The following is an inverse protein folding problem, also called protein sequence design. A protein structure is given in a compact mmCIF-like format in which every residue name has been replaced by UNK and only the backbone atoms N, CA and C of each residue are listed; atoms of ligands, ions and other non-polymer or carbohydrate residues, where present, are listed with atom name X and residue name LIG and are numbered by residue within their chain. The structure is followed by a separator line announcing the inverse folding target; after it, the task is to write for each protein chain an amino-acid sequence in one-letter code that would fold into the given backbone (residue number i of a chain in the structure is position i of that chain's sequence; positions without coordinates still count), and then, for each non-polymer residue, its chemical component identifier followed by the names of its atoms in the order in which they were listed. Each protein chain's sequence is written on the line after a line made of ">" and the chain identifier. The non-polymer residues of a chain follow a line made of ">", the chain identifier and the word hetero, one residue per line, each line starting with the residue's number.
data_IF_520763537149
#
_entry.id   IF_520763537149
#
_cell.length_a   1.000
_cell.length_b   1.000
_cell.length_c   1.000
_cell.angle_alpha   90.00
_cell.angle_beta   90.00
_cell.angle_gamma   90.00
#
_symmetry.space_group_name_H-M   'P 1'
#
loop_
_entity.id
_entity.type
_entity.pdbx_description
1 polymer ?
#
# COMPACT_ATOMS: atom_id res chain seq x y z
N UNK A 1 -25.99 -6.34 22.86
CA UNK A 1 -25.83 -5.13 23.49
C UNK A 1 -27.18 -4.39 24.33
N UNK A 2 -28.26 -4.34 23.60
CA UNK A 2 -29.63 -3.53 23.63
C UNK A 2 -30.10 -4.31 25.01
N UNK A 3 -29.99 -5.71 25.54
CA UNK A 3 -30.03 -6.42 26.80
C UNK A 3 -29.13 -6.29 27.84
N UNK A 4 -28.07 -5.76 27.80
CA UNK A 4 -26.38 -5.78 28.62
C UNK A 4 -26.24 -7.28 28.87
N UNK A 5 -26.43 -8.17 27.74
CA UNK A 5 -26.10 -9.59 28.35
C UNK A 5 -24.84 -9.88 27.20
N UNK A 6 -24.08 -9.14 26.39
CA UNK A 6 -22.66 -9.47 25.66
C UNK A 6 -21.74 -10.28 26.03
N UNK A 7 -21.84 -9.53 27.49
CA UNK A 7 -20.34 -9.90 28.36
C UNK A 7 -20.58 -11.17 29.03
N UNK A 8 -21.86 -11.60 29.20
CA UNK A 8 -21.99 -13.03 29.58
C UNK A 8 -21.45 -14.01 28.28
N UNK A 9 -21.70 -14.17 26.93
CA UNK A 9 -21.52 -14.63 26.09
C UNK A 9 -20.55 -14.93 25.04
N UNK A 10 -19.57 -15.94 24.52
CA UNK A 10 -19.24 -16.03 23.91
C UNK A 10 -19.64 -16.04 22.51
N UNK A 11 -18.88 -14.89 21.28
CA UNK A 11 -19.01 -15.32 19.60
C UNK A 11 -18.48 -16.06 18.68
N UNK A 12 -19.07 -17.00 18.71
CA UNK A 12 -18.10 -17.78 17.71
C UNK A 12 -18.53 -17.00 16.03
N UNK A 13 -17.64 -17.24 15.34
CA UNK A 13 -18.22 -16.95 13.94
C UNK A 13 -17.68 -18.04 13.22
N UNK A 14 -18.67 -18.33 12.14
CA UNK A 14 -18.12 -19.66 11.23
C UNK A 14 -18.29 -18.88 9.97
N UNK A 15 -17.19 -19.01 8.96
CA UNK A 15 -17.47 -18.29 7.92
C UNK A 15 -16.66 -18.29 6.33
N UNK A 16 -17.34 -18.76 5.57
CA UNK A 16 -16.61 -19.04 4.17
C UNK A 16 -15.59 -17.58 3.93
N UNK A 17 -16.29 -16.34 4.16
CA UNK A 17 -15.27 -15.21 3.51
C UNK A 17 -13.93 -15.25 4.28
N UNK A 18 -13.55 -15.43 5.05
CA UNK A 18 -12.85 -14.85 6.40
C UNK A 18 -11.10 -15.27 5.64
N UNK A 19 -10.46 -15.29 5.01
CA UNK A 19 -9.32 -15.88 4.28
C UNK A 19 -8.29 -15.29 4.89
N UNK A 20 -7.91 -13.90 5.16
CA UNK A 20 -6.59 -13.10 5.89
C UNK A 20 -6.42 -12.72 7.01
N UNK A 21 -5.33 -12.00 7.42
CA UNK A 21 -5.36 -11.49 8.62
C UNK A 21 -5.51 -10.45 8.68
N UNK A 22 -6.29 -8.88 7.91
CA UNK A 22 -7.25 -8.15 7.68
C UNK A 22 -8.84 -8.69 7.89
N UNK A 23 -9.24 -9.78 7.65
CA UNK A 23 -10.36 -10.29 7.84
C UNK A 23 -10.55 -10.79 9.13
N UNK A 24 -9.48 -11.24 9.84
CA UNK A 24 -9.71 -11.77 11.09
C UNK A 24 -9.54 -10.65 11.95
N UNK A 25 -8.78 -9.73 11.51
CA UNK A 25 -8.57 -8.47 12.51
C UNK A 25 -10.28 -7.40 12.62
N UNK A 26 -10.68 -7.44 11.66
CA UNK A 26 -12.04 -6.97 11.45
C UNK A 26 -12.68 -7.54 12.28
N UNK A 27 -13.26 -9.31 12.27
CA UNK A 27 -14.03 -9.69 12.91
C UNK A 27 -13.81 -9.72 14.63
N UNK A 28 -12.48 -9.74 14.46
CA UNK A 28 -12.15 -9.74 16.53
C UNK A 28 -12.24 -8.18 16.68
N UNK A 29 -12.07 -7.31 15.96
CA UNK A 29 -12.18 -5.79 16.17
C UNK A 29 -13.87 -5.37 16.42
N UNK A 30 -14.76 -6.28 15.81
CA UNK A 30 -16.21 -6.18 15.93
C UNK A 30 -16.49 -7.15 17.16
N UNK A 31 -15.99 -7.88 17.49
CA UNK A 31 -16.23 -8.56 19.17
C UNK A 31 -16.57 -10.09 18.67
N UNK A 32 -15.86 -10.70 17.73
CA UNK A 32 -15.57 -12.12 17.54
C UNK A 32 -14.86 -12.61 18.79
N UNK A 33 -15.04 -14.13 19.62
CA UNK A 33 -13.98 -14.32 20.29
C UNK A 33 -13.05 -15.43 19.74
N UNK A 34 -14.13 -16.00 18.99
CA UNK A 34 -13.48 -17.39 17.90
C UNK A 34 -13.57 -17.03 16.34
N UNK A 35 -12.69 -17.63 15.64
CA UNK A 35 -13.68 -17.61 14.34
C UNK A 35 -13.00 -19.00 13.73
N UNK A 36 -14.23 -19.41 12.93
CA UNK A 36 -13.99 -20.79 12.28
C UNK A 36 -13.77 -20.23 10.62
N UNK A 37 -13.01 -20.27 9.74
CA UNK A 37 -12.26 -20.18 8.01
C UNK A 37 -12.88 -20.81 7.58
N UNK A 38 -13.85 -21.87 7.69
CA UNK A 38 -13.72 -23.17 7.06
C UNK A 38 -13.22 -23.48 5.41
N UNK A 39 -13.65 -21.94 4.26
CA UNK A 39 -13.51 -22.25 3.24
C UNK A 39 -12.12 -22.07 3.24
N UNK A 40 -11.24 -21.15 4.08
CA UNK A 40 -9.64 -21.19 3.88
C UNK A 40 -9.38 -22.27 4.09
N UNK A 41 -9.52 -23.20 5.16
CA UNK A 41 -9.11 -24.75 5.58
C UNK A 41 -9.39 -25.48 4.50
N UNK A 42 -10.98 -25.36 3.78
CA UNK A 42 -11.05 -26.64 2.46
C UNK A 42 -9.98 -26.03 1.28
N UNK A 43 -9.94 -25.13 0.98
CA UNK A 43 -9.02 -24.35 0.26
C UNK A 43 -7.19 -24.61 0.15
N UNK A 44 -6.93 -24.74 1.72
CA UNK A 44 -5.32 -24.99 2.05
C UNK A 44 -5.48 -26.47 1.58
N UNK A 45 -6.54 -27.62 2.13
CA UNK A 45 -6.62 -28.72 2.08
C UNK A 45 -6.67 -29.37 0.47
N UNK A 46 -7.36 -28.62 -0.32
CA UNK A 46 -7.37 -29.21 -1.68
C UNK A 46 -5.91 -28.52 -2.14
N UNK A 47 -5.40 -27.71 -2.24
CA UNK A 47 -4.37 -27.09 -2.54
C UNK A 47 -3.30 -27.97 -2.37
N UNK A 48 -3.12 -28.79 -1.10
CA UNK A 48 -2.33 -29.73 -0.35
C UNK A 48 -2.40 -31.21 -1.59
N UNK A 49 -3.40 -31.37 -1.72
CA UNK A 49 -4.08 -33.03 -2.09
C UNK A 49 -3.68 -32.52 -4.27
N UNK A 50 -3.74 -31.46 -4.19
CA UNK A 50 -3.48 -30.95 -5.99
C UNK A 50 -1.58 -30.67 -5.40
N UNK A 51 -0.92 -30.98 -4.80
CA UNK A 51 0.54 -31.33 -4.78
C UNK A 51 1.39 -29.35 -5.05
N UNK A 52 0.34 -28.87 -4.73
CA UNK A 52 0.78 -27.02 -4.65
C UNK A 52 1.36 -26.65 -3.55
N UNK A 53 1.34 -27.66 -2.56
CA UNK A 53 1.85 -27.07 -1.49
C UNK A 53 3.36 -27.82 -1.47
N UNK A 54 4.47 -27.66 -0.66
CA UNK A 54 5.49 -28.68 -0.32
C UNK A 54 5.15 -29.42 0.67
N UNK A 55 5.55 -31.05 0.02
CA UNK A 55 5.03 -31.88 0.73
C UNK A 55 6.30 -32.17 1.74
N UNK A 56 7.50 -31.53 2.13
CA UNK A 56 8.43 -31.68 3.32
C UNK A 56 8.22 -30.86 3.94
N UNK A 57 7.48 -29.70 3.78
CA UNK A 57 6.70 -28.25 4.83
C UNK A 57 5.39 -28.97 5.50
N UNK A 58 4.31 -29.43 4.52
CA UNK A 58 3.35 -29.80 4.90
C UNK A 58 2.86 -31.42 4.41
N UNK A 59 3.48 -32.20 5.83
CA UNK A 59 3.14 -33.57 5.20
C UNK A 59 1.63 -34.15 5.67
N UNK A 60 0.95 -32.84 6.47
CA UNK A 60 -0.40 -33.32 6.42
C UNK A 60 -1.29 -32.40 6.78
N UNK A 61 -2.66 -32.24 6.75
CA UNK A 61 -4.00 -31.06 7.09
C UNK A 61 -3.39 -30.71 7.67
N UNK A 62 -3.44 -31.08 9.20
CA UNK A 62 -2.76 -30.17 10.38
C UNK A 62 -2.30 -29.33 10.65
N UNK A 63 -0.99 -29.47 9.56
CA UNK A 63 0.37 -28.86 10.08
C UNK A 63 0.23 -27.45 8.87
N UNK A 64 -0.43 -27.94 7.76
CA UNK A 64 -1.08 -26.96 7.37
C UNK A 64 -2.31 -25.60 7.51
N UNK A 65 -3.33 -26.08 8.56
CA UNK A 65 -4.35 -25.71 9.24
C UNK A 65 -2.95 -24.32 10.47
N UNK A 66 -2.16 -25.15 11.69
CA UNK A 66 -1.32 -25.04 12.09
C UNK A 66 -0.41 -23.87 11.55
N UNK A 67 0.08 -23.66 10.38
CA UNK A 67 1.01 -23.05 10.10
C UNK A 67 -0.09 -21.40 9.33
N UNK A 68 -1.26 -21.72 8.77
CA UNK A 68 -2.51 -21.02 8.53
C UNK A 68 -2.81 -19.93 9.95
N UNK A 69 -2.84 -20.92 11.08
CA UNK A 69 -3.29 -19.86 12.49
C UNK A 69 -2.24 -19.77 13.10
N UNK A 70 -0.88 -20.18 12.71
CA UNK A 70 0.38 -18.95 13.51
C UNK A 70 0.37 -17.70 12.36
N UNK A 71 0.53 -18.06 11.11
CA UNK A 71 0.00 -17.04 10.16
C UNK A 71 -0.61 -16.03 10.44
N UNK A 72 -2.01 -16.25 10.67
CA UNK A 72 -3.04 -14.93 11.57
C UNK A 72 -2.69 -14.81 12.63
N UNK A 73 -2.17 -15.73 13.63
CA UNK A 73 -1.93 -14.71 14.58
C UNK A 73 -0.93 -14.11 14.95
N UNK A 74 0.23 -14.57 14.22
CA UNK A 74 1.84 -13.39 13.84
C UNK A 74 1.42 -12.32 13.10
N UNK A 75 0.21 -12.21 12.17
CA UNK A 75 -0.23 -10.75 10.95
C UNK A 75 -0.62 -10.27 12.55
N UNK A 76 -2.19 -10.50 12.99
CA UNK A 76 -2.90 -9.86 14.11
C UNK A 76 -1.79 -9.12 15.32
N UNK A 77 -1.12 -9.75 15.68
CA UNK A 77 -0.30 -9.16 16.71
C UNK A 77 0.58 -8.33 16.00
N UNK A 78 0.87 -8.10 15.01
CA UNK A 78 1.33 -6.70 14.07
C UNK A 78 0.80 -5.82 13.85
N UNK A 79 -0.45 -6.05 13.51
CA UNK A 79 -1.49 -5.07 13.63
C UNK A 79 -1.85 -4.22 14.68
N UNK A 80 -1.86 -5.29 16.08
CA UNK A 80 -2.09 -4.71 17.44
C UNK A 80 -0.89 -4.07 18.01
N UNK A 81 0.52 -4.30 17.29
CA UNK A 81 1.61 -3.57 17.91
C UNK A 81 1.28 -2.38 17.34
N UNK A 82 0.97 -2.43 16.14
CA UNK A 82 1.06 -0.92 15.14
C UNK A 82 0.42 0.02 15.80
N UNK A 83 -0.76 -0.76 15.95
CA UNK A 83 -2.08 0.43 16.91
C UNK A 83 -1.85 0.71 18.18
N UNK A 84 -0.64 0.26 18.89
CA UNK A 84 -0.08 0.59 20.17
C UNK A 84 -1.28 0.02 21.27
N UNK A 85 -2.01 -1.58 20.57
CA UNK A 85 -2.78 -2.15 21.50
C UNK A 85 -2.31 -2.85 22.15
N UNK A 86 -1.68 -3.67 23.31
CA UNK A 86 -1.29 -4.54 24.10
C UNK A 86 -2.22 -5.87 24.33
N UNK A 87 -3.27 -5.92 24.35
CA UNK A 87 -4.73 -6.61 24.76
C UNK A 87 -5.15 -7.08 23.72
N UNK A 88 -5.78 -8.22 23.52
CA UNK A 88 -6.82 -8.38 22.66
C UNK A 88 -8.30 -7.66 23.18
N UNK A 89 -8.50 -7.69 24.50
CA UNK A 89 -9.76 -6.75 25.12
C UNK A 89 -10.21 -6.04 25.28
N UNK A 90 -8.68 -4.82 24.59
CA UNK A 90 -8.87 -3.70 24.26
C UNK A 90 -9.22 -3.41 22.67
N UNK A 91 -7.86 -4.51 22.00
CA UNK A 91 -8.72 -4.12 20.27
C UNK A 91 -9.64 -4.45 19.85
N UNK A 92 -11.16 -5.61 20.73
CA UNK A 92 -12.70 -5.41 20.34
C UNK A 92 -13.04 -4.06 21.14
N UNK A 93 -13.77 -3.73 20.39
CA UNK A 93 -14.22 -2.60 20.23
C UNK A 93 -14.06 -1.09 19.90
N UNK A 94 -12.79 -1.35 19.39
CA UNK A 94 -11.59 -0.21 19.37
C UNK A 94 -11.98 0.73 18.65
N UNK A 95 -12.99 0.48 17.64
CA UNK A 95 -13.47 1.55 16.48
C UNK A 95 -12.24 2.22 15.88
N UNK A 96 -11.50 0.86 15.23
CA UNK A 96 -10.60 1.59 14.07
C UNK A 96 -10.80 1.35 13.06
N UNK A 97 -11.38 0.57 12.74
CA UNK A 97 -11.94 0.70 11.43
C UNK A 97 -13.20 1.54 10.92
N UNK A 98 -12.74 1.65 9.45
CA UNK A 98 -13.43 3.12 8.91
C UNK A 98 -14.43 2.09 7.69
N UNK A 99 -15.63 2.11 7.47
CA UNK A 99 -16.41 1.87 6.40
C UNK A 99 -16.68 2.42 4.96
N UNK A 100 -16.25 1.69 3.93
CA UNK A 100 -15.91 2.72 2.75
C UNK A 100 -17.22 1.44 1.72
N UNK A 101 -18.06 2.55 1.32
CA UNK A 101 -18.98 2.22 0.50
C UNK A 101 -20.19 1.71 1.18
N UNK A 102 -20.59 1.97 2.01
CA UNK A 102 -21.85 1.38 2.78
C UNK A 102 -22.71 3.13 3.39
N UNK A 103 -24.20 2.67 3.46
CA UNK A 103 -25.23 3.62 3.13
C UNK A 103 -25.03 3.86 5.13
N UNK A 104 -25.73 4.69 5.60
CA UNK A 104 -25.76 4.87 6.63
C UNK A 104 -26.54 3.88 7.65
N UNK A 105 -27.55 3.72 6.76
CA UNK A 105 -28.62 3.08 7.29
C UNK A 105 -28.33 1.75 7.73
N UNK A 106 -26.91 0.91 7.37
CA UNK A 106 -26.54 -0.18 7.39
C UNK A 106 -25.52 -0.30 8.54
N UNK A 107 -24.81 1.11 8.50
CA UNK A 107 -23.91 0.99 9.51
C UNK A 107 -24.66 1.41 10.78
N UNK A 108 -25.94 2.42 11.32
CA UNK A 108 -26.46 2.64 11.98
C UNK A 108 -26.98 1.17 12.50
N UNK A 109 -27.66 0.49 11.56
CA UNK A 109 -27.94 -0.80 11.73
C UNK A 109 -26.92 -2.26 12.38
N UNK A 110 -25.84 -2.18 11.73
CA UNK A 110 -24.69 -3.16 11.91
C UNK A 110 -23.41 -2.42 12.65
N UNK A 111 -23.01 -1.49 12.48
CA UNK A 111 -21.91 -1.22 12.61
C UNK A 111 -22.06 0.13 13.14
N UNK A 112 -22.28 0.80 14.54
CA UNK A 112 -22.97 1.56 15.46
C UNK A 112 -21.38 2.07 15.54
N UNK A 113 -21.48 3.48 15.40
CA UNK A 113 -19.92 4.39 15.27
C UNK A 113 -19.00 4.18 14.60
N UNK A 114 -18.98 3.31 13.70
CA UNK A 114 -18.01 3.11 12.67
C UNK A 114 -18.36 4.47 11.31
N UNK A 115 -17.50 4.89 11.23
CA UNK A 115 -17.16 5.90 10.53
C UNK A 115 -16.86 5.71 9.11
N UNK A 116 -18.13 6.58 8.58
CA UNK A 116 -18.53 6.01 6.96
C UNK A 116 -18.60 7.30 6.29
N UNK A 117 -17.67 8.11 5.58
CA UNK A 117 -17.15 9.13 4.69
C UNK A 117 -17.86 8.71 3.12
N UNK A 118 -17.99 7.58 2.97
CA UNK A 118 -17.81 7.54 1.63
C UNK A 118 -18.85 6.21 1.22
N UNK A 119 -20.20 7.03 0.96
CA UNK A 119 -21.54 6.11 0.65
C UNK A 119 -21.50 5.20 -0.04
N UNK A 120 -22.22 4.33 -0.12
CA UNK A 120 -22.65 3.16 -1.01
C UNK A 120 -23.65 2.55 -1.37
N UNK A 121 -23.12 1.20 -1.05
CA UNK A 121 -24.60 0.25 -1.12
C UNK A 121 -25.78 0.13 0.13
N UNK A 122 -27.03 -0.10 -0.44
CA UNK A 122 -27.35 -0.26 1.05
C UNK A 122 -27.76 -1.53 1.25
N UNK A 123 -28.94 -1.98 2.09
CA UNK A 123 -29.39 -3.13 2.40
C UNK A 123 -29.88 -4.81 1.64
N UNK A 124 -30.86 -3.45 0.59
CA UNK A 124 -31.55 -4.47 -0.65
C UNK A 124 -29.62 -5.38 -1.61
N UNK A 125 -29.17 -4.24 -1.98
CA UNK A 125 -27.84 -4.15 -2.93
C UNK A 125 -27.28 -5.28 -2.90
N UNK A 126 -27.08 -5.15 -0.96
CA UNK A 126 -26.44 -6.53 -0.10
C UNK A 126 -26.68 -7.75 -0.74
N UNK A 127 -28.13 -7.58 -0.03
CA UNK A 127 -28.84 -9.05 -0.86
C UNK A 127 -29.07 -9.14 -1.65
N UNK A 128 -29.13 -8.85 -3.03
CA UNK A 128 -28.89 -8.85 -4.31
C UNK A 128 -27.42 -9.59 -4.53
N UNK A 129 -26.45 -8.97 -4.21
CA UNK A 129 -25.41 -9.91 -4.19
C UNK A 129 -25.54 -10.73 -3.42
N UNK A 130 -25.53 -10.88 -2.06
CA UNK A 130 -25.61 -12.27 -1.94
C UNK A 130 -26.26 -13.50 -2.62
N UNK A 131 -27.47 -13.20 -3.03
CA UNK A 131 -28.37 -14.00 -3.88
C UNK A 131 -28.04 -14.05 -5.30
N UNK A 132 -27.39 -13.11 -6.38
CA UNK A 132 -26.32 -13.74 -7.17
C UNK A 132 -25.11 -14.56 -6.81
N UNK A 133 -24.85 -14.87 -6.12
CA UNK A 133 -23.91 -15.66 -5.20
C UNK A 133 -24.38 -17.20 -4.71
N UNK A 134 -25.55 -16.66 -4.62
CA UNK A 134 -26.23 -18.38 -4.42
C UNK A 134 -26.43 -18.80 -5.66
N UNK A 135 -27.05 -18.30 -6.40
CA UNK A 135 -27.81 -18.45 -7.67
C UNK A 135 -26.36 -19.19 -8.51
N UNK A 136 -24.76 -18.52 -8.78
CA UNK A 136 -23.92 -19.50 -9.41
C UNK A 136 -23.70 -20.32 -8.49
N UNK A 137 -23.75 -20.43 -7.50
CA UNK A 137 -23.24 -21.54 -6.49
C UNK A 137 -24.61 -22.99 -6.11
N UNK A 138 -25.49 -22.83 -6.81
CA UNK A 138 -26.71 -23.53 -7.03
C UNK A 138 -27.59 -23.11 -7.86
N UNK A 139 -27.22 -23.46 -8.97
CA UNK A 139 -27.56 -23.15 -10.25
C UNK A 139 -29.08 -24.50 -10.57
N UNK A 140 -30.15 -23.89 -11.12
CA UNK A 140 -31.50 -24.07 -11.33
C UNK A 140 -31.23 -26.31 -12.07
N UNK A 141 -30.12 -26.05 -13.09
CA UNK A 141 -29.56 -27.17 -13.70
C UNK A 141 -28.22 -27.87 -13.26
N UNK A 142 -28.31 -29.15 -13.04
CA UNK A 142 -26.63 -29.51 -12.55
C UNK A 142 -25.89 -29.48 -13.70
N UNK A 143 -26.01 -29.48 -14.89
CA UNK A 143 -25.10 -29.15 -15.89
C UNK A 143 -24.47 -27.56 -16.15
N UNK A 144 -25.35 -26.65 -15.33
CA UNK A 144 -24.86 -25.01 -15.15
C UNK A 144 -23.73 -25.36 -14.33
N UNK A 145 -23.43 -26.19 -13.05
CA UNK A 145 -22.51 -26.40 -12.37
C UNK A 145 -21.33 -26.42 -12.99
N UNK A 146 -20.29 -24.73 -12.52
CA UNK A 146 -19.28 -24.45 -12.80
C UNK A 146 -18.14 -26.00 -12.15
N UNK A 147 -17.41 -26.44 -13.00
CA UNK A 147 -16.15 -27.05 -12.81
C UNK A 147 -15.48 -26.82 -11.72
N UNK A 148 -14.97 -25.36 -11.96
CA UNK A 148 -14.14 -24.24 -11.63
C UNK A 148 -14.55 -23.27 -11.08
N UNK A 149 -13.63 -22.68 -9.93
CA UNK A 149 -14.23 -21.38 -9.59
C UNK A 149 -13.73 -20.48 -10.04
N UNK A 150 -14.52 -19.28 -10.62
CA UNK A 150 -14.10 -18.25 -11.76
C UNK A 150 -12.90 -17.44 -10.94
N UNK A 151 -11.88 -17.39 -11.97
CA UNK A 151 -10.75 -16.16 -11.05
C UNK A 151 -11.49 -15.22 -11.38
N UNK A 152 -11.75 -14.25 -9.88
CA UNK A 152 -12.48 -13.13 -10.47
C UNK A 152 -11.66 -11.63 -10.59
N UNK A 153 -10.25 -11.82 -11.27
CA UNK A 153 -9.56 -11.20 -11.24
C UNK A 153 -9.24 -10.29 -9.84
N UNK A 154 -9.25 -10.23 -9.25
CA UNK A 154 -9.18 -9.46 -7.99
C UNK A 154 -7.45 -8.95 -7.18
N UNK A 155 -6.17 -9.50 -8.20
CA UNK A 155 -5.18 -9.25 -7.15
C UNK A 155 -4.44 -9.18 -9.40
N UNK A 156 -5.17 -9.99 -9.95
CA UNK A 156 -4.75 -9.69 -11.45
C UNK A 156 -5.39 -9.38 -12.75
N UNK A 157 -5.67 -8.76 -13.23
CA UNK A 157 -6.44 -8.57 -14.38
C UNK A 157 -7.08 -9.78 -15.38
N UNK A 158 -8.16 -9.64 -15.49
CA UNK A 158 -8.96 -10.98 -16.23
C UNK A 158 -9.85 -10.74 -17.45
N UNK A 159 -10.37 -11.02 -18.33
CA UNK A 159 -10.71 -10.64 -19.05
C UNK A 159 -12.31 -10.34 -18.87
N UNK A 160 -13.14 -11.64 -17.80
CA UNK A 160 -14.23 -11.36 -17.29
C UNK A 160 -14.06 -10.80 -15.95
N UNK A 161 -13.34 -10.37 -15.52
CA UNK A 161 -13.32 -10.31 -14.12
C UNK A 161 -12.96 -8.97 -13.94
N UNK A 162 -12.62 -8.36 -12.38
CA UNK A 162 -12.77 -7.16 -11.65
C UNK A 162 -11.79 -6.13 -12.54
N UNK A 163 -12.25 -4.82 -12.88
CA UNK A 163 -11.80 -3.94 -13.91
C UNK A 163 -10.74 -2.88 -12.60
N UNK A 164 -9.81 -3.40 -13.69
CA UNK A 164 -8.26 -2.36 -13.14
C UNK A 164 -7.95 -1.48 -13.96
N UNK A 165 -7.37 -0.68 -13.37
CA UNK A 165 -6.72 0.52 -13.89
C UNK A 165 -5.45 0.59 -14.52
N UNK A 166 -4.84 -0.10 -14.48
CA UNK A 166 -3.37 -1.11 -15.04
C UNK A 166 -4.03 -2.68 -16.03
N UNK A 167 -4.62 -2.46 -16.90
CA UNK A 167 -5.00 -3.47 -17.83
C UNK A 167 -4.05 -3.59 -19.07
N UNK A 168 -4.36 -4.16 -20.21
CA UNK A 168 -3.62 -4.93 -21.26
C UNK A 168 -3.08 -3.58 -22.05
N UNK A 169 -4.38 -3.01 -21.78
CA UNK A 169 -5.09 -1.47 -23.01
C UNK A 169 -4.09 -0.25 -22.66
N UNK A 170 -3.70 -0.33 -21.15
CA UNK A 170 -3.07 1.10 -20.78
C UNK A 170 -1.87 0.68 -21.15
N UNK A 171 -1.07 -0.62 -20.33
CA UNK A 171 0.15 -1.06 -20.33
C UNK A 171 0.40 -1.06 -21.68
N UNK A 172 0.05 -1.25 -22.70
CA UNK A 172 0.22 -1.57 -24.11
C UNK A 172 0.75 -0.33 -24.88
N UNK A 173 -0.43 1.36 -24.37
CA UNK A 173 -0.29 2.17 -25.16
C UNK A 173 0.06 2.99 -24.35
N UNK A 174 0.39 3.04 -22.87
CA UNK A 174 1.90 3.48 -22.41
C UNK A 174 3.23 2.89 -22.63
N UNK A 175 3.74 1.64 -23.08
CA UNK A 175 4.61 0.91 -23.72
C UNK A 175 5.13 1.77 -25.01
N UNK A 176 4.18 1.41 -25.82
CA UNK A 176 4.11 2.37 -26.85
C UNK A 176 4.62 3.80 -27.25
N UNK A 177 3.96 4.41 -26.57
CA UNK A 177 4.50 5.99 -26.20
C UNK A 177 5.62 6.10 -25.69
N UNK A 178 5.87 5.34 -24.54
CA UNK A 178 7.52 5.45 -24.33
C UNK A 178 8.48 4.86 -25.39
N UNK A 179 8.13 4.12 -25.99
CA UNK A 179 9.04 3.27 -26.91
C UNK A 179 9.67 3.95 -28.05
N UNK A 180 8.38 4.21 -28.24
CA UNK A 180 8.40 5.17 -29.86
C UNK A 180 8.27 6.75 -30.09
N UNK A 181 8.26 7.22 -28.54
CA UNK A 181 8.08 8.37 -28.82
C UNK A 181 6.80 9.10 -28.77
N UNK A 182 5.64 8.16 -29.22
CA UNK A 182 4.07 8.26 -29.87
C UNK A 182 3.38 9.25 -28.99
N UNK A 183 3.37 10.79 -29.31
CA UNK A 183 2.14 11.42 -28.25
C UNK A 183 0.99 11.18 -28.95
N UNK A 184 0.19 10.44 -29.53
CA UNK A 184 -0.92 9.69 -29.76
C UNK A 184 -1.13 8.65 -29.04
N UNK A 185 0.02 7.67 -28.89
CA UNK A 185 0.11 6.39 -28.15
C UNK A 185 -0.22 7.11 -26.38
N UNK A 186 0.28 7.88 -26.23
CA UNK A 186 0.34 8.76 -24.93
C UNK A 186 -1.02 9.08 -24.27
N UNK A 187 -1.58 10.20 -25.38
CA UNK A 187 -2.82 10.61 -25.20
C UNK A 187 -3.98 9.23 -25.28
N UNK A 188 -4.09 8.31 -25.85
CA UNK A 188 -4.69 6.98 -26.05
C UNK A 188 -4.57 6.60 -24.41
N UNK A 189 -3.15 6.64 -23.62
CA UNK A 189 -3.23 5.67 -22.57
C UNK A 189 -3.53 6.79 -21.35
N UNK A 190 -3.03 8.36 -21.75
CA UNK A 190 -4.07 9.55 -20.99
C UNK A 190 -6.04 9.17 -20.93
N UNK A 191 -6.26 9.10 -22.13
CA UNK A 191 -7.27 9.31 -22.14
C UNK A 191 -8.28 7.84 -21.48
N UNK A 192 -7.78 6.77 -21.78
CA UNK A 192 -8.08 5.49 -21.05
C UNK A 192 -8.26 6.25 -19.39
N UNK A 193 -7.42 6.40 -18.96
CA UNK A 193 -6.72 6.56 -17.34
C UNK A 193 -7.75 7.73 -17.04
N UNK A 194 -8.05 8.68 -17.76
CA UNK A 194 -8.87 9.59 -16.71
C UNK A 194 -9.81 9.54 -17.53
N UNK A 195 -11.15 8.75 -18.46
CA UNK A 195 -12.11 9.16 -18.66
C UNK A 195 -12.70 7.31 -17.95
N UNK A 196 -12.24 6.74 -18.56
CA UNK A 196 -12.65 4.96 -18.56
C UNK A 196 -12.46 4.48 -17.16
N UNK A 197 -11.01 4.46 -16.54
CA UNK A 197 -10.11 3.56 -15.49
C UNK A 197 -10.53 4.26 -14.02
N UNK A 198 -10.67 5.42 -14.12
CA UNK A 198 -10.73 6.59 -12.93
C UNK A 198 -12.30 6.47 -12.84
N UNK A 199 -13.08 6.51 -13.53
CA UNK A 199 -14.52 6.44 -13.14
C UNK A 199 -14.99 4.71 -12.46
N UNK A 200 -14.21 3.94 -12.67
CA UNK A 200 -14.28 2.75 -12.41
C UNK A 200 -13.59 1.79 -11.25
N UNK A 201 -12.53 2.56 -11.17
CA UNK A 201 -11.53 1.84 -10.08
C UNK A 201 -10.91 3.26 -8.98
N UNK A 202 -11.12 4.33 -9.28
CA UNK A 202 -10.01 4.82 -8.33
C UNK A 202 -11.96 6.09 -7.57
N UNK A 203 -11.68 6.14 -6.18
CA UNK A 203 -12.68 6.70 -5.74
C UNK A 203 -12.93 8.35 -5.95
N UNK A 204 -11.47 8.97 -6.78
CA UNK A 204 -11.51 10.12 -7.24
C UNK A 204 -12.46 10.56 -8.07
N UNK A 205 -12.68 8.94 -8.97
CA UNK A 205 -13.76 9.29 -9.88
C UNK A 205 -15.18 9.30 -9.92
N UNK A 206 -15.43 8.94 -8.71
CA UNK A 206 -17.00 9.51 -8.26
C UNK A 206 -16.69 10.61 -7.49
N UNK A 207 -15.66 12.10 -7.32
CA UNK A 207 -15.88 13.04 -7.28
C UNK A 207 -15.86 13.86 -8.17
N UNK A 208 -16.79 15.29 -8.62
CA UNK A 208 -17.09 16.77 -9.05
C UNK A 208 -16.21 17.92 -9.06
N UNK A 209 -15.81 18.28 -9.49
CA UNK A 209 -15.08 19.92 -8.91
C UNK A 209 -16.31 20.59 -8.65
N UNK A 210 -16.81 20.86 -7.50
CA UNK A 210 -17.68 22.39 -7.03
C UNK A 210 -17.23 23.33 -7.57
N UNK A 211 -18.20 23.99 -9.37
CA UNK A 211 -18.13 24.55 -9.46
C UNK A 211 -18.56 26.23 -8.59
N UNK A 212 -18.29 27.43 -9.43
CA UNK A 212 -18.75 28.30 -8.45
C UNK A 212 -18.24 28.97 -7.21
N UNK A 213 -17.65 28.03 -6.50
CA UNK A 213 -16.52 28.38 -5.41
C UNK A 213 -15.68 29.47 -5.99
N UNK A 214 -15.74 30.25 -4.76
CA UNK A 214 -14.20 31.54 -4.68
C UNK A 214 -14.71 32.51 -5.84
N UNK A 215 -15.67 32.46 -6.43
CA UNK A 215 -16.09 33.43 -7.47
C UNK A 215 -15.89 33.40 -9.07
N UNK A 216 -15.67 31.41 -9.11
CA UNK A 216 -15.68 31.08 -10.48
C UNK A 216 -14.43 30.82 -11.08
N UNK A 217 -14.65 30.81 -12.43
CA UNK A 217 -12.94 30.43 -13.05
C UNK A 217 -12.71 31.93 -13.06
N UNK A 218 -10.66 31.62 -13.16
CA UNK A 218 -10.26 32.63 -12.72
C UNK A 218 -9.45 32.83 -14.82
N UNK A 219 -9.36 34.00 -15.23
CA UNK A 219 -8.70 34.06 -16.20
C UNK A 219 -7.17 33.46 -16.96
N UNK A 220 -7.11 32.67 -18.31
CA UNK A 220 -6.02 31.39 -18.72
C UNK A 220 -4.75 32.56 -17.93
N UNK A 221 -4.51 33.67 -18.42
CA UNK A 221 -3.01 34.56 -18.01
C UNK A 221 -2.90 34.02 -16.52
N UNK A 222 -3.85 34.33 -15.43
CA UNK A 222 -3.56 34.18 -13.92
C UNK A 222 -3.42 32.64 -13.75
N UNK A 223 -3.70 31.59 -14.84
CA UNK A 223 -3.65 30.15 -14.48
C UNK A 223 -2.09 29.94 -14.37
N UNK A 224 -1.49 29.62 -12.99
CA UNK A 224 -0.40 29.05 -12.91
C UNK A 224 0.44 27.92 -14.21
N UNK A 225 1.56 28.47 -14.98
CA UNK A 225 1.96 27.18 -15.94
C UNK A 225 2.11 26.03 -14.94
N UNK A 226 2.00 24.88 -16.31
CA UNK A 226 2.83 23.83 -15.98
C UNK A 226 3.85 23.58 -15.66
N UNK A 227 4.90 24.29 -15.97
CA UNK A 227 6.70 24.41 -15.79
C UNK A 227 6.42 24.85 -14.32
N UNK A 228 5.74 26.12 -13.91
CA UNK A 228 5.88 25.90 -12.29
C UNK A 228 5.32 24.99 -11.19
N UNK A 229 3.91 24.44 -11.98
CA UNK A 229 3.12 23.27 -11.54
C UNK A 229 3.74 21.97 -11.27
N UNK A 230 5.01 22.06 -11.82
CA UNK A 230 5.66 20.17 -12.19
C UNK A 230 6.94 20.28 -10.63
N UNK A 231 7.36 22.07 -10.58
CA UNK A 231 7.97 22.26 -9.66
C UNK A 231 7.98 21.52 -8.51
N UNK A 232 6.59 21.38 -7.86
CA UNK A 232 5.85 20.84 -6.97
C UNK A 232 5.68 19.29 -6.51
N UNK A 233 5.85 19.03 -7.71
CA UNK A 233 5.68 17.20 -8.00
C UNK A 233 6.82 16.41 -7.92
N UNK A 234 6.80 15.38 -6.91
CA UNK A 234 7.54 14.86 -6.41
C UNK A 234 7.79 12.88 -6.83
N UNK A 235 8.21 11.90 -6.68
CA UNK A 235 8.20 10.66 -7.18
C UNK A 235 8.23 10.05 -6.00
N UNK A 236 6.74 9.22 -5.76
CA UNK A 236 6.94 8.12 -4.61
C UNK A 236 8.68 7.79 -4.05
N UNK A 237 8.76 7.56 -3.00
CA UNK A 237 9.71 7.39 -2.43
C UNK A 237 10.36 5.65 -2.41
N UNK A 238 10.92 5.41 -3.59
CA UNK A 238 11.62 4.11 -4.03
C UNK A 238 13.26 3.76 -3.37
N UNK A 239 13.59 2.46 -2.40
CA UNK A 239 14.54 2.33 -2.55
C UNK A 239 15.18 1.86 -3.76
N UNK A 240 16.31 1.94 -3.96
CA UNK A 240 17.93 0.84 -4.49
C UNK A 240 17.49 -0.52 -4.27
N UNK A 241 16.81 -1.74 -4.94
CA UNK A 241 17.01 -2.75 -4.52
C UNK A 241 15.59 -2.97 -4.32
N UNK A 242 14.33 -1.99 -4.20
CA UNK A 242 13.16 -2.54 -4.51
C UNK A 242 12.70 -2.43 -5.61
N UNK A 243 13.50 -1.39 -6.71
CA UNK A 243 13.55 -0.96 -7.97
C UNK A 243 14.95 -1.30 -8.33
N UNK A 244 14.99 -1.47 -10.20
CA UNK A 244 16.21 -2.01 -10.66
C UNK A 244 17.12 0.05 -10.61
N UNK A 245 18.25 -0.19 -10.44
CA UNK A 245 19.04 0.86 -10.65
C UNK A 245 18.89 1.70 -12.05
N UNK A 246 18.20 1.71 -13.21
CA UNK A 246 18.12 1.88 -14.07
C UNK A 246 16.85 2.32 -14.23
N UNK A 247 15.83 2.02 -13.39
CA UNK A 247 14.71 2.74 -13.07
C UNK A 247 14.65 3.82 -11.97
N UNK A 248 15.59 3.40 -11.14
CA UNK A 248 15.95 4.30 -10.19
C UNK A 248 16.56 5.95 -10.84
N UNK A 249 17.66 5.45 -11.71
CA UNK A 249 18.20 6.51 -12.24
C UNK A 249 17.32 7.28 -13.74
N UNK A 250 17.06 6.67 -13.87
CA UNK A 250 15.93 7.13 -15.12
C UNK A 250 14.78 8.10 -14.07
N UNK A 251 14.27 7.81 -12.86
CA UNK A 251 13.02 8.63 -12.42
C UNK A 251 13.97 10.14 -12.13
N UNK A 252 15.27 9.76 -11.52
CA UNK A 252 16.18 10.75 -11.11
C UNK A 252 16.22 12.11 -12.42
N UNK A 253 16.35 11.47 -13.66
CA UNK A 253 16.90 12.00 -14.76
C UNK A 253 15.51 12.93 -15.15
N UNK A 254 14.72 11.83 -15.09
CA UNK A 254 13.32 12.26 -15.54
C UNK A 254 12.87 13.93 -14.64
N UNK A 255 12.75 13.65 -13.83
CA UNK A 255 12.79 14.61 -12.45
C UNK A 255 13.14 16.18 -12.80
N UNK A 256 14.75 15.43 -12.79
CA UNK A 256 15.42 16.90 -12.90
C UNK A 256 15.36 17.50 -14.44
N UNK A 257 15.09 16.88 -15.45
CA UNK A 257 14.50 17.63 -16.67
C UNK A 257 13.10 18.20 -16.26
N UNK A 258 12.39 17.84 -15.68
CA UNK A 258 11.35 18.46 -15.68
C UNK A 258 11.44 19.70 -14.30
N UNK A 259 12.45 19.64 -13.64
CA UNK A 259 11.99 20.49 -12.65
C UNK A 259 11.70 19.85 -11.60
N UNK A 260 11.15 18.85 -10.71
CA UNK A 260 10.55 18.19 -10.07
C UNK A 260 11.55 17.41 -9.62
N UNK A 261 10.95 16.84 -8.39
CA UNK A 261 12.23 15.93 -7.55
C UNK A 261 12.07 14.46 -7.44
N UNK A 262 12.95 13.87 -7.15
CA UNK A 262 13.03 12.46 -7.35
C UNK A 262 13.39 11.77 -5.81
N UNK A 263 13.05 10.95 -5.26
CA UNK A 263 13.22 10.70 -3.70
C UNK A 263 13.97 9.19 -4.19
N UNK A 264 15.04 8.97 -3.29
CA UNK A 264 15.92 7.75 -3.11
C UNK A 264 14.79 7.10 -2.94
N UNK A 265 14.11 6.90 -1.65
CA UNK A 265 13.92 5.75 -0.83
C UNK A 265 14.53 5.77 0.27
N UNK A 266 14.66 4.65 1.09
CA UNK A 266 15.65 4.02 2.28
C UNK A 266 16.88 3.37 2.13
N UNK A 267 17.11 3.15 0.59
CA UNK A 267 18.37 2.43 0.54
C UNK A 267 19.67 3.57 0.13
N UNK A 268 19.84 4.67 0.91
CA UNK A 268 20.87 5.45 0.28
C UNK A 268 20.82 5.83 -1.47
N UNK A 269 22.58 6.35 -1.72
CA UNK A 269 22.57 6.62 -3.67
C UNK A 269 23.84 6.39 -3.40
N UNK A 270 23.91 5.70 -4.57
CA UNK A 270 25.14 5.56 -5.26
C UNK A 270 26.42 6.97 -5.47
N UNK A 271 27.09 7.29 -4.24
CA UNK A 271 27.80 8.56 -4.59
C UNK A 271 28.21 8.51 -6.39
N UNK A 272 28.69 8.09 -7.02
CA UNK A 272 29.01 8.23 -8.67
C UNK A 272 27.44 9.07 -9.34
N UNK A 273 26.35 8.86 -9.06
CA UNK A 273 25.28 9.84 -9.27
C UNK A 273 25.34 11.11 -9.18
N UNK A 274 26.53 11.71 -7.70
CA UNK A 274 26.07 13.39 -7.58
C UNK A 274 26.93 14.12 -8.65
N UNK A 275 27.69 13.30 -9.88
CA UNK A 275 28.14 13.89 -10.72
C UNK A 275 27.45 13.74 -12.22
N UNK A 276 26.99 15.13 -12.90
CA UNK A 276 26.39 15.42 -13.98
C UNK A 276 26.84 14.38 -15.03
N UNK A 277 26.07 13.87 -15.61
CA UNK A 277 26.66 13.10 -16.68
C UNK A 277 27.16 14.11 -18.28
N UNK A 278 27.84 13.37 -19.11
CA UNK A 278 28.58 14.65 -20.29
C UNK A 278 27.53 15.41 -20.52
N UNK A 279 26.53 14.56 -20.92
CA UNK A 279 25.31 15.47 -21.56
C UNK A 279 24.35 16.62 -21.05
N UNK A 280 25.26 16.71 -19.71
CA UNK A 280 24.65 17.71 -18.79
C UNK A 280 23.44 17.05 -17.86
N UNK A 281 22.83 15.35 -17.78
CA UNK A 281 21.38 15.21 -16.90
C UNK A 281 22.12 15.31 -15.67
N UNK A 282 21.24 14.78 -14.94
CA UNK A 282 21.96 14.56 -13.63
C UNK A 282 20.95 13.26 -13.12
N UNK A 283 21.86 12.21 -12.32
CA UNK A 283 21.06 10.98 -11.87
C UNK A 283 21.05 11.28 -10.19
N UNK A 284 21.23 12.63 -9.88
CA UNK A 284 21.06 13.01 -8.62
C UNK A 284 19.80 12.91 -7.96
N UNK A 285 19.32 12.27 -6.88
CA UNK A 285 17.56 12.50 -6.42
C UNK A 285 18.07 13.70 -5.60
N UNK A 286 17.06 14.61 -6.12
CA UNK A 286 16.89 15.83 -5.06
C UNK A 286 16.49 15.52 -3.95
N UNK A 287 15.73 14.55 -3.38
CA UNK A 287 15.12 14.10 -1.87
C UNK A 287 16.07 13.23 -1.40
N UNK A 288 16.14 13.49 -0.07
CA UNK A 288 17.55 12.33 0.08
C UNK A 288 16.16 11.51 1.59
N UNK A 289 16.14 10.18 1.62
CA UNK A 289 15.82 10.16 2.53
C UNK A 289 16.36 9.22 3.46
N UNK A 290 16.16 9.79 4.70
CA UNK A 290 16.85 9.40 6.02
C UNK A 290 15.84 8.37 7.09
N UNK A 291 15.98 7.14 6.48
CA UNK A 291 15.55 5.70 7.38
C UNK A 291 15.52 5.75 8.79
N UNK A 292 14.99 4.89 9.37
CA UNK A 292 15.46 4.38 11.30
C UNK A 292 16.53 3.57 10.87
N UNK A 293 16.74 2.79 10.07
CA UNK A 293 18.03 2.16 9.89
C UNK A 293 19.19 2.87 9.53
N UNK A 294 19.24 4.20 9.33
CA UNK A 294 20.35 4.78 8.25
C UNK A 294 21.24 4.35 7.39
N UNK A 295 20.29 3.95 6.56
CA UNK A 295 21.26 2.78 5.29
C UNK A 295 21.33 3.50 4.41
N UNK A 296 22.82 3.99 3.75
CA UNK A 296 23.61 4.65 2.96
C UNK A 296 23.65 5.99 3.34
N UNK A 297 23.04 6.84 4.89
CA UNK A 297 23.28 7.85 5.33
C UNK A 297 25.09 7.78 5.54
N UNK A 298 25.94 9.06 4.78
CA UNK A 298 27.01 9.57 5.04
C UNK A 298 26.82 11.06 5.01
N UNK A 299 27.98 11.78 5.08
CA UNK A 299 27.99 13.49 5.18
C UNK A 299 27.74 13.91 3.69
N UNK A 300 28.53 13.27 2.68
CA UNK A 300 28.50 13.06 1.30
C UNK A 300 27.17 13.01 0.57
N UNK A 301 26.04 11.88 0.89
CA UNK A 301 24.77 12.03 1.23
C UNK A 301 24.00 12.90 1.67
N UNK A 302 24.21 13.60 2.38
CA UNK A 302 23.36 14.51 3.39
C UNK A 302 23.40 16.13 2.36
N UNK A 303 24.84 16.12 2.21
CA UNK A 303 25.14 17.66 1.38
C UNK A 303 24.65 17.69 -0.11
N UNK A 304 24.76 16.51 -0.48
CA UNK A 304 24.02 16.58 -1.75
C UNK A 304 22.46 16.44 -2.47
N UNK A 305 21.72 16.68 -1.21
CA UNK A 305 20.37 16.75 -1.20
C UNK A 305 19.79 18.24 -1.02
N UNK A 306 19.00 18.19 -1.68
CA UNK A 306 17.64 19.47 -2.21
C UNK A 306 16.90 19.89 -0.99
N UNK A 307 16.69 18.29 -0.50
CA UNK A 307 15.54 18.46 0.89
C UNK A 307 16.27 16.99 1.16
N UNK A 308 15.62 17.36 2.76
CA UNK A 308 16.01 15.59 3.26
C UNK A 308 15.13 15.59 4.03
N UNK A 309 14.52 14.63 3.76
CA UNK A 309 13.30 13.62 4.67
C UNK A 309 13.56 12.67 5.39
N UNK A 310 13.66 12.87 7.01
CA UNK A 310 13.18 11.82 7.74
C UNK A 310 11.74 11.12 7.59
N UNK A 311 12.45 9.63 7.58
CA UNK A 311 10.91 8.28 7.47
C UNK A 311 10.81 7.90 8.52
N UNK A 312 9.53 7.94 8.89
CA UNK A 312 9.88 7.66 10.53
C UNK A 312 8.83 6.24 10.35
N UNK A 313 7.89 5.72 10.66
CA UNK A 313 7.19 4.46 10.52
C UNK A 313 6.57 4.55 8.98
N UNK A 314 5.86 2.98 8.73
CA UNK A 314 4.90 3.11 7.54
C UNK A 314 4.00 2.40 8.10
N UNK A 315 2.48 3.21 7.42
CA UNK A 315 1.31 2.81 8.12
C UNK A 315 1.04 1.37 7.19
N UNK A 316 1.17 1.38 6.28
CA UNK A 316 1.13 0.11 5.17
C UNK A 316 1.45 -1.32 5.76
N UNK A 317 2.70 -0.94 6.17
CA UNK A 317 3.18 -2.59 7.28
C UNK A 317 3.33 -2.62 8.63
N UNK A 318 2.37 -2.89 9.49
CA UNK A 318 1.86 -2.39 10.73
C UNK A 318 3.30 -3.36 11.41
N UNK A 319 4.03 -2.88 12.48
CA UNK A 319 4.67 -3.63 12.93
C UNK A 319 5.87 -4.33 12.26
N UNK A 320 6.08 -3.89 10.96
CA UNK A 320 7.19 -4.15 10.04
C UNK A 320 8.44 -3.61 9.96
N UNK A 321 8.19 -1.82 9.85
CA UNK A 321 9.21 -1.17 9.04
C UNK A 321 9.61 -1.58 7.76
N UNK A 322 10.77 -1.70 7.13
CA UNK A 322 11.10 -1.42 5.44
C UNK A 322 11.98 -2.84 6.04
N UNK A 323 12.14 -4.01 5.51
CA UNK A 323 12.81 -5.14 5.26
C UNK A 323 13.06 -5.45 3.56
N UNK A 324 14.62 -5.37 3.53
CA UNK A 324 15.39 -6.16 2.50
C UNK A 324 15.85 -7.49 2.27
N UNK A 325 15.35 -8.62 2.21
CA UNK A 325 15.26 -9.75 2.65
C UNK A 325 17.32 -10.46 2.16
N UNK A 326 17.82 -10.69 2.65
CA UNK A 326 19.33 -11.22 2.42
C UNK A 326 19.11 -11.59 1.05
N UNK A 327 18.76 -12.68 0.53
CA UNK A 327 18.62 -12.65 -0.51
C UNK A 327 18.90 -11.57 -2.13
N UNK A 328 18.02 -10.46 -1.99
CA UNK A 328 18.26 -9.04 -2.52
C UNK A 328 19.60 -8.61 -2.43
N UNK A 329 20.15 -8.59 -0.85
CA UNK A 329 21.77 -8.02 -1.14
C UNK A 329 22.53 -8.18 -1.40
N UNK A 330 22.63 -7.91 -3.05
CA UNK A 330 23.97 -8.34 -3.55
C UNK A 330 24.94 -7.40 -2.92
N UNK A 331 26.01 -7.39 -3.74
CA UNK A 331 27.16 -6.52 -3.46
C UNK A 331 26.82 -5.09 -3.57
N UNK A 332 26.00 -4.92 -4.55
CA UNK A 332 26.27 -2.95 -5.06
C UNK A 332 25.42 -2.70 -4.10
N UNK A 333 24.34 -3.37 -3.72
CA UNK A 333 23.24 -3.27 -2.34
C UNK A 333 24.21 -2.56 -0.97
N UNK A 334 24.67 -3.76 -0.90
CA UNK A 334 25.56 -3.64 0.68
C UNK A 334 26.21 -2.75 0.54
N UNK A 335 27.06 -2.07 -0.59
CA UNK A 335 28.02 -1.10 -0.77
C UNK A 335 27.52 0.17 -0.74
N UNK A 336 26.32 0.42 -0.98
CA UNK A 336 25.58 1.32 -1.02
C UNK A 336 24.73 1.82 0.31
N UNK A 337 24.57 0.36 1.04
CA UNK A 337 24.01 0.62 2.50
C UNK A 337 24.44 0.49 3.65
N UNK A 338 25.69 0.59 3.22
CA UNK A 338 27.04 0.07 4.18
C UNK A 338 26.57 -0.88 4.98
N UNK A 339 26.61 -2.11 4.32
CA UNK A 339 26.22 -2.92 5.07
C UNK A 339 26.87 -4.46 4.55
N UNK A 340 26.57 -5.62 4.95
CA UNK A 340 27.41 -7.04 4.35
C UNK A 340 26.08 -7.94 3.19
N UNK A 341 26.95 -8.21 1.98
CA UNK A 341 25.96 -9.05 1.32
C UNK A 341 25.39 -10.31 1.53
N UNK A 342 24.23 -10.45 1.41
CA UNK A 342 23.53 -11.87 1.78
C UNK A 342 22.61 -11.72 3.13
N UNK A 343 22.98 -10.80 3.90
CA UNK A 343 22.30 -9.96 4.88
C UNK A 343 21.43 -9.20 5.66
N UNK A 344 20.04 -9.54 5.58
CA UNK A 344 18.72 -9.22 5.50
C UNK A 344 18.68 -7.78 6.28
N UNK A 345 18.16 -6.97 5.40
CA UNK A 345 18.21 -5.32 6.11
C UNK A 345 17.13 -5.19 7.18
N UNK A 346 16.50 -4.47 8.07
CA UNK A 346 15.57 -4.05 8.46
C UNK A 346 15.83 -2.55 9.09
N UNK A 347 14.83 -2.12 8.56
CA UNK A 347 14.76 -0.66 9.12
C UNK A 347 13.49 -0.42 10.13
N UNK A 348 13.46 -0.52 11.24
CA UNK A 348 12.61 -0.78 12.68
C UNK A 348 11.85 0.65 12.46
N UNK A 349 10.15 0.43 13.00
CA UNK A 349 8.93 1.04 12.32
C UNK A 349 9.75 2.61 13.08
N UNK A 350 9.60 2.66 14.55
CA UNK A 350 10.37 4.03 15.12
C UNK A 350 11.60 3.82 14.92
N UNK A 351 12.67 5.25 14.63
CA UNK A 351 14.30 5.60 15.04
C UNK A 351 14.22 5.57 16.30
N UNK A 352 15.44 4.35 17.00
CA UNK A 352 15.58 3.99 17.70
C UNK A 352 16.12 5.19 18.80
N UNK A 353 16.33 6.30 18.51
CA UNK A 353 17.01 7.70 19.17
C UNK A 353 16.06 8.88 19.05
N UNK A 354 14.56 8.34 18.57
CA UNK A 354 13.54 9.45 18.69
C UNK A 354 12.62 8.56 19.32
N UNK A 355 11.83 9.52 20.67
CA UNK A 355 11.13 8.95 21.32
C UNK A 355 10.19 10.23 21.54
N UNK A 356 10.65 11.43 21.44
CA UNK A 356 9.72 12.55 21.58
C UNK A 356 9.70 13.48 20.71
N UNK A 357 9.03 14.66 20.59
CA UNK A 357 9.60 15.74 19.21
C UNK A 357 10.19 16.52 19.30
N UNK A 358 11.00 16.56 20.65
CA UNK A 358 11.94 17.19 20.91
C UNK A 358 13.15 16.62 20.25
N UNK A 359 13.09 15.06 20.50
CA UNK A 359 14.21 14.71 19.92
C UNK A 359 14.29 14.54 18.69
N UNK A 360 13.05 14.45 17.88
CA UNK A 360 12.81 15.18 16.49
C UNK A 360 13.10 16.31 16.02
N UNK A 361 13.09 17.16 16.98
CA UNK A 361 13.93 18.78 16.55
C UNK A 361 15.05 19.12 16.81
N UNK A 362 15.62 18.07 17.47
CA UNK A 362 16.65 18.19 17.62
C UNK A 362 17.76 17.20 16.38
N UNK A 363 17.08 16.20 15.66
CA UNK A 363 17.42 15.52 14.53
C UNK A 363 17.37 16.62 13.38
N UNK A 364 16.49 17.13 13.18
CA UNK A 364 16.31 18.49 12.37
C UNK A 364 17.11 19.58 12.66
N UNK A 365 17.10 19.96 13.70
CA UNK A 365 18.09 21.04 13.90
C UNK A 365 19.87 20.46 12.75
N UNK A 366 20.51 18.94 13.72
CA UNK A 366 21.59 18.88 13.47
C UNK A 366 21.39 18.68 11.46
N UNK A 367 20.78 17.95 10.76
CA UNK A 367 20.43 17.84 9.59
C UNK A 367 20.91 19.29 9.08
N UNK A 368 20.12 20.72 9.33
CA UNK A 368 20.31 22.10 9.04
C UNK A 368 21.48 22.25 9.37
N UNK A 369 22.36 21.69 10.69
CA UNK A 369 23.87 22.36 10.73
C UNK A 369 24.66 21.52 9.76
N UNK A 370 24.42 20.55 9.12
CA UNK A 370 25.22 19.43 8.39
C UNK A 370 25.04 19.92 6.71
N UNK A 371 23.61 20.41 6.43
CA UNK A 371 23.17 21.03 4.89
C UNK A 371 21.87 22.42 5.45
N UNK A 372 22.72 23.28 5.79
CA UNK A 372 21.87 24.28 5.70
C UNK A 372 20.85 25.32 4.63
N UNK A 373 21.77 24.80 3.54
CA UNK A 373 20.35 25.01 2.38
C UNK A 373 19.18 24.17 2.15
N UNK A 374 19.00 23.05 2.52
CA UNK A 374 17.77 21.86 2.13
C UNK A 374 16.76 22.19 2.90
N UNK A 375 15.88 21.76 2.33
CA UNK A 375 15.06 21.82 3.24
C UNK A 375 14.69 20.41 4.13
N UNK A 376 14.48 20.12 5.11
CA UNK A 376 14.36 19.08 6.17
C UNK A 376 12.87 19.02 6.26
N UNK A 377 12.30 17.65 6.08
CA UNK A 377 11.28 17.17 6.12
C UNK A 377 11.05 15.94 6.62
N UNK A 378 9.39 15.83 6.87
CA UNK A 378 9.17 14.23 8.10
C UNK A 378 7.73 13.81 7.30
N UNK A 379 8.54 12.49 7.06
CA UNK A 379 7.21 11.59 6.87
C UNK A 379 6.76 11.27 7.63
N UNK A 380 5.49 11.63 7.78
CA UNK A 380 4.87 10.44 9.09
C UNK A 380 3.65 9.79 8.68
N UNK A 381 3.03 8.59 8.73
CA UNK A 381 1.76 8.22 8.94
C UNK A 381 0.63 9.56 9.19
N UNK A 382 -0.37 8.78 7.93
CA UNK A 382 -1.45 9.64 8.07
C UNK A 382 -2.37 9.08 9.12
N UNK A 383 -2.92 9.75 10.38
CA UNK A 383 -3.81 8.84 11.24
C UNK A 383 -5.07 10.00 11.57
#
# INVERSE_FOLDING_TARGET
>A
VKRAERSQIGLIVETGEAREVHHHCLLIGYGADAINPYMAFEALWKSRREGLCNPEEFSDDASLVAAYRKGVAKGMLKVMAKMGISTLHSYKGAQIFEAIGLQDEVIDLCFVGTASRVQGVNLNELAEEMLRRHALGFPERKEDKMETLPNLGEFHWRAEGEKHMWNPNSIAALQSAARTNNFDSYKQFSDHINNDAKARCALRGLMEFKEGVNGGPIPIEEVESASEIVKRFCTGAMSFGSISAEAHEGLAIAMNRLGGKSNTGEGGEDPERFNPLPNGDSKRSAIKQIASGRFGVTIWYLTNADELQIKVSQGAKPGEGGELPGKKVDETIARIRHSTPGVGLISPPPHHDIYSIEDLAQLIYDLKQINPRCKVTVKLVAA
#
